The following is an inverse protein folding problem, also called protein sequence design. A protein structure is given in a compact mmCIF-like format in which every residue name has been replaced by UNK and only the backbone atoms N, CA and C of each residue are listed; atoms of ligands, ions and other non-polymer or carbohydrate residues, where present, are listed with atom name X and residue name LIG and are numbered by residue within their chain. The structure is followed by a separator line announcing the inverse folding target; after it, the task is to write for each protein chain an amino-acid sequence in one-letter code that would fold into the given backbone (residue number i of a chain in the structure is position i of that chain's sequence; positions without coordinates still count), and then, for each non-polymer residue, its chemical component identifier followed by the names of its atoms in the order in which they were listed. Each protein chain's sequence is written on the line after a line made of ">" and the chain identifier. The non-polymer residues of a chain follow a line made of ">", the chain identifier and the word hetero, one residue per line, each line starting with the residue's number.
data_IF_029718844092
#
_entry.id   IF_029718844092
#
_cell.length_a   1.000
_cell.length_b   1.000
_cell.length_c   1.000
_cell.angle_alpha   90.00
_cell.angle_beta   90.00
_cell.angle_gamma   90.00
#
_symmetry.space_group_name_H-M   'P 1'
#
loop_
_entity.id
_entity.type
_entity.pdbx_description
1 polymer ?
#
# COMPACT_ATOMS: atom_id res chain seq x y z
N UNK A 1 -0.98 -37.62 17.00
CA UNK A 1 -1.05 -37.33 15.75
C UNK A 1 -1.27 -35.52 15.81
N UNK A 2 0.44 -34.96 16.17
CA UNK A 2 -0.24 -33.27 16.02
C UNK A 2 -0.51 -33.17 14.96
N UNK A 3 -1.48 -32.82 14.83
CA UNK A 3 -2.20 -32.08 13.35
C UNK A 3 -1.68 -30.54 13.16
N UNK A 4 -0.60 -30.31 12.77
CA UNK A 4 -0.36 -28.53 12.60
C UNK A 4 -1.94 -27.92 12.12
N UNK A 5 -1.89 -27.55 12.26
CA UNK A 5 -2.86 -25.70 11.96
C UNK A 5 -2.51 -25.94 10.30
N UNK A 6 -3.96 -26.08 9.75
CA UNK A 6 -3.43 -25.78 8.57
C UNK A 6 -3.62 -24.10 8.03
N UNK A 7 -2.39 -23.51 8.34
CA UNK A 7 -2.73 -21.98 7.95
C UNK A 7 -3.48 -21.91 6.25
N UNK A 8 -4.54 -21.04 6.25
CA UNK A 8 -5.44 -21.26 4.52
C UNK A 8 -3.76 -20.10 3.77
N UNK A 9 -3.19 -20.68 3.09
CA UNK A 9 -2.58 -19.87 1.83
C UNK A 9 -3.01 -18.67 1.62
N UNK A 10 -2.28 -17.39 1.99
CA UNK A 10 -3.05 -16.01 1.61
C UNK A 10 -2.90 -16.33 -0.15
N UNK A 11 -4.10 -15.92 -0.94
CA UNK A 11 -4.20 -16.13 -2.57
C UNK A 11 -3.48 -15.06 -2.60
N UNK A 12 -1.92 -14.82 -2.95
CA UNK A 12 -1.51 -13.85 -3.86
C UNK A 12 -2.00 -13.65 -4.87
N UNK A 13 -2.44 -12.49 -5.44
CA UNK A 13 -2.48 -11.84 -6.56
C UNK A 13 -1.82 -11.01 -7.03
N UNK A 14 -1.09 -11.38 -8.23
CA UNK A 14 0.23 -11.19 -8.98
C UNK A 14 -0.56 -9.92 -10.38
N UNK A 15 -0.43 -8.86 -10.88
CA UNK A 15 -0.48 -7.94 -11.66
C UNK A 15 1.07 -7.40 -12.01
N UNK A 16 0.64 -7.51 -13.29
CA UNK A 16 1.82 -7.15 -14.26
C UNK A 16 1.16 -5.72 -14.94
N UNK A 17 1.87 -4.33 -14.58
CA UNK A 17 1.12 -2.70 -15.46
C UNK A 17 1.67 -3.22 -16.99
N UNK A 18 0.83 -2.48 -17.53
CA UNK A 18 0.79 -2.39 -18.96
C UNK A 18 1.65 -1.14 -19.48
N UNK A 19 1.98 -0.68 -20.89
CA UNK A 19 2.78 -0.12 -21.26
C UNK A 19 2.54 1.42 -20.56
N UNK A 20 1.19 1.50 -20.90
CA UNK A 20 0.43 3.19 -20.61
C UNK A 20 0.17 3.09 -19.10
N UNK A 21 -0.39 1.90 -18.19
CA UNK A 21 -0.49 1.65 -16.96
C UNK A 21 1.20 2.72 -16.14
N UNK A 22 1.89 1.68 -16.72
CA UNK A 22 3.66 2.05 -16.68
C UNK A 22 4.12 3.64 -16.66
N UNK A 23 3.85 4.00 -17.95
CA UNK A 23 3.68 5.71 -18.11
C UNK A 23 2.83 6.53 -16.92
N UNK A 24 1.49 6.19 -16.87
CA UNK A 24 0.90 6.68 -15.67
C UNK A 24 1.26 6.56 -14.61
N UNK A 25 2.13 5.73 -13.56
CA UNK A 25 3.16 5.78 -12.77
C UNK A 25 3.85 6.32 -12.81
N UNK A 26 4.75 6.45 -13.77
CA UNK A 26 5.95 7.25 -13.81
C UNK A 26 5.73 9.13 -13.67
N UNK A 27 4.57 9.05 -15.11
CA UNK A 27 4.17 10.56 -14.90
C UNK A 27 3.82 10.94 -13.45
N UNK A 28 2.63 10.25 -13.35
CA UNK A 28 2.34 10.56 -11.43
C UNK A 28 3.33 11.35 -10.49
N UNK A 29 4.07 9.85 -10.36
CA UNK A 29 5.05 9.70 -9.21
C UNK A 29 5.83 10.99 -9.44
N UNK A 30 6.56 11.12 -10.51
CA UNK A 30 7.37 12.06 -10.82
C UNK A 30 6.71 13.56 -10.56
N UNK A 31 5.36 13.68 -10.96
CA UNK A 31 4.39 15.06 -9.98
C UNK A 31 4.62 15.01 -8.81
N UNK A 32 4.40 13.91 -8.29
CA UNK A 32 4.77 14.49 -6.94
C UNK A 32 5.82 14.32 -5.89
N UNK A 33 6.86 13.54 -6.93
CA UNK A 33 8.25 13.81 -6.36
C UNK A 33 8.33 15.10 -6.14
N UNK A 34 8.21 15.69 -7.18
CA UNK A 34 8.55 17.87 -7.38
C UNK A 34 7.74 18.46 -6.58
N UNK A 35 6.75 17.92 -6.36
CA UNK A 35 5.77 18.64 -5.06
C UNK A 35 6.57 18.25 -3.53
N UNK A 36 6.44 17.32 -3.44
CA UNK A 36 7.33 16.54 -2.10
C UNK A 36 8.58 17.80 -1.88
N UNK A 37 9.55 17.92 -2.77
CA UNK A 37 10.66 18.34 -2.77
C UNK A 37 10.38 20.23 -2.85
N UNK A 38 9.27 20.65 -3.43
CA UNK A 38 8.88 22.05 -3.12
C UNK A 38 8.47 22.11 -1.47
N UNK A 39 7.99 21.23 -1.62
CA UNK A 39 7.47 20.70 0.29
C UNK A 39 8.79 20.77 1.76
N UNK A 40 10.20 20.85 1.01
CA UNK A 40 11.07 20.22 1.91
C UNK A 40 11.34 18.73 2.19
N UNK A 41 10.82 17.60 1.41
CA UNK A 41 10.78 16.67 1.92
C UNK A 41 12.28 16.36 0.73
N UNK A 42 13.48 15.69 2.05
CA UNK A 42 14.29 15.08 1.15
C UNK A 42 14.14 14.09 0.83
N UNK A 43 14.36 13.18 -0.30
CA UNK A 43 14.76 11.83 -0.80
C UNK A 43 16.42 11.95 -1.20
N UNK A 44 17.02 10.97 -0.14
CA UNK A 44 18.03 10.86 -0.30
C UNK A 44 18.56 9.92 -1.95
N UNK A 45 19.36 10.54 -2.61
CA UNK A 45 20.05 10.29 -3.76
C UNK A 45 20.32 9.43 -4.18
N UNK A 46 19.55 7.74 -4.38
CA UNK A 46 20.16 6.47 -5.10
C UNK A 46 19.27 6.61 -5.80
N UNK A 47 19.70 5.81 -7.29
CA UNK A 47 19.22 5.76 -8.76
C UNK A 47 18.30 4.21 -8.15
N UNK A 48 17.81 4.20 -7.47
CA UNK A 48 16.22 2.95 -7.39
C UNK A 48 15.30 3.95 -7.95
N UNK A 49 14.20 3.64 -8.57
CA UNK A 49 13.02 3.74 -8.84
C UNK A 49 12.57 4.31 -7.96
N UNK A 50 11.92 5.09 -8.26
CA UNK A 50 11.16 6.63 -6.85
C UNK A 50 10.16 6.08 -5.81
N UNK A 51 10.57 6.03 -5.09
CA UNK A 51 9.23 5.60 -3.99
C UNK A 51 7.84 6.25 -4.62
N UNK A 52 7.38 7.51 -5.14
CA UNK A 52 6.33 7.82 -5.39
C UNK A 52 5.86 7.09 -6.68
N UNK A 53 6.92 6.72 -7.54
CA UNK A 53 6.31 5.81 -8.80
C UNK A 53 6.23 4.65 -8.33
N UNK A 54 6.58 4.07 -7.47
CA UNK A 54 6.82 2.69 -6.56
C UNK A 54 5.60 2.77 -6.36
N UNK A 55 4.82 3.67 -5.39
CA UNK A 55 3.69 3.71 -4.81
C UNK A 55 2.04 3.71 -5.38
N UNK A 56 2.49 4.34 -6.44
CA UNK A 56 1.48 5.16 -7.77
C UNK A 56 0.94 3.72 -8.52
N UNK A 57 2.56 2.69 -9.07
CA UNK A 57 2.10 1.44 -9.71
C UNK A 57 1.40 0.71 -8.74
N UNK A 58 1.61 0.53 -7.03
CA UNK A 58 0.71 -0.52 -6.24
C UNK A 58 -0.78 0.48 -6.18
N UNK A 59 -0.94 1.63 -6.38
CA UNK A 59 -2.38 1.96 -5.85
C UNK A 59 -2.90 1.86 -7.44
N UNK A 60 -2.52 1.55 -9.17
CA UNK A 60 -2.61 1.37 -10.05
C UNK A 60 -3.25 -0.03 -9.90
N UNK A 61 -1.68 -0.81 -9.38
CA UNK A 61 -2.44 -1.85 -9.39
C UNK A 61 -3.56 -2.73 -8.41
N UNK A 62 -3.46 -2.26 -7.12
CA UNK A 62 -4.98 -2.49 -6.41
C UNK A 62 -6.48 -1.93 -7.16
N UNK A 63 -6.40 -0.91 -7.84
CA UNK A 63 -7.65 -0.30 -8.54
C UNK A 63 -7.95 -1.06 -9.04
N UNK A 64 -6.67 -1.86 -10.27
CA UNK A 64 -7.29 -2.61 -11.50
C UNK A 64 -7.92 -3.75 -10.82
N UNK A 65 -7.39 -4.43 -9.77
CA UNK A 65 -7.65 -5.91 -9.20
C UNK A 65 -9.17 -5.55 -8.68
N UNK A 66 -9.60 -4.24 -8.39
CA UNK A 66 -10.76 -3.87 -8.05
C UNK A 66 -11.57 -3.63 -9.20
N UNK A 67 -11.18 -3.41 -10.46
CA UNK A 67 -12.00 -3.03 -11.54
C UNK A 67 -12.15 -0.86 -11.41
N UNK A 68 -11.41 -0.58 -10.80
CA UNK A 68 -11.44 1.23 -9.97
C UNK A 68 -10.90 1.84 -11.05
N UNK A 69 -11.25 2.73 -11.47
CA UNK A 69 -10.12 4.46 -11.90
C UNK A 69 -9.07 4.32 -10.48
N UNK A 70 -7.77 4.40 -11.07
CA UNK A 70 -6.72 4.97 -9.84
C UNK A 70 -7.11 6.45 -9.51
N UNK A 71 -6.79 7.10 -8.59
CA UNK A 71 -6.54 8.72 -8.10
C UNK A 71 -5.30 8.84 -8.42
N UNK A 72 -5.14 9.58 -9.81
CA UNK A 72 -4.07 10.50 -10.16
C UNK A 72 -3.85 11.83 -9.87
N UNK A 73 -4.55 12.20 -8.85
CA UNK A 73 -4.28 13.52 -8.26
C UNK A 73 -3.09 13.95 -7.92
N UNK A 74 -2.34 14.97 -7.85
CA UNK A 74 -1.49 15.48 -7.64
C UNK A 74 -1.77 16.55 -6.57
N UNK A 75 -2.02 16.79 -5.20
CA UNK A 75 -2.02 18.06 -4.62
C UNK A 75 -1.83 18.18 -2.82
N UNK A 76 -1.84 19.07 -2.59
CA UNK A 76 -1.46 18.67 -1.13
C UNK A 76 -3.16 18.03 -0.39
N UNK A 77 -4.44 18.59 -0.93
CA UNK A 77 -5.53 18.05 -0.56
C UNK A 77 -6.07 16.62 -0.94
N UNK A 78 -4.89 15.74 -1.26
CA UNK A 78 -5.52 14.17 -1.22
C UNK A 78 -5.99 14.05 -0.15
N UNK A 79 -7.05 12.99 -0.36
CA UNK A 79 -8.09 12.33 0.61
C UNK A 79 -7.11 11.61 1.22
N UNK A 80 -7.46 10.95 2.97
CA UNK A 80 -6.18 10.02 3.25
C UNK A 80 -6.28 8.63 2.99
N UNK A 81 -7.25 8.47 1.96
CA UNK A 81 -7.01 6.92 1.23
C UNK A 81 -6.98 7.34 -0.36
N UNK A 82 -6.37 6.56 -1.06
CA UNK A 82 -6.42 6.14 -2.70
C UNK A 82 -7.47 5.88 -3.63
N UNK A 83 -8.02 4.92 -2.73
CA UNK A 83 -9.34 4.81 -3.81
C UNK A 83 -10.58 4.23 -3.09
N UNK A 84 -11.67 3.94 -3.13
CA UNK A 84 -12.63 3.17 -2.61
C UNK A 84 -13.74 2.35 -3.66
N UNK A 85 -14.10 1.73 -2.88
CA UNK A 85 -14.28 0.22 -3.03
C UNK A 85 -15.85 -0.23 -2.75
N UNK A 86 -17.19 -0.34 -3.08
CA UNK A 86 -18.24 -0.42 -2.46
C UNK A 86 -18.37 0.50 -1.34
N UNK A 87 -17.95 1.82 -1.06
CA UNK A 87 -18.21 2.68 -0.27
C UNK A 87 -16.94 2.23 1.06
N UNK A 88 -15.99 1.38 0.92
CA UNK A 88 -15.11 1.00 1.72
C UNK A 88 -13.94 1.72 1.16
N UNK A 89 -13.07 2.69 1.92
CA UNK A 89 -12.17 3.65 1.60
C UNK A 89 -10.81 3.02 1.71
N UNK A 90 -9.42 2.81 0.83
CA UNK A 90 -8.60 2.27 1.20
C UNK A 90 -7.33 2.83 0.47
N UNK A 91 -6.05 2.79 1.68
CA UNK A 91 -4.91 3.17 1.82
C UNK A 91 -4.38 2.02 1.43
N UNK A 92 -3.42 2.21 0.14
CA UNK A 92 -2.66 1.32 0.03
C UNK A 92 -0.48 1.55 0.15
N UNK A 93 -0.47 0.65 0.34
CA UNK A 93 0.67 0.62 0.69
C UNK A 93 1.46 -0.15 0.00
N UNK A 94 2.68 0.03 -0.45
CA UNK A 94 3.58 -0.37 -1.16
C UNK A 94 5.29 -0.51 -0.81
N UNK A 95 5.70 -1.77 -0.90
CA UNK A 95 7.35 -1.96 -0.79
C UNK A 95 7.80 -3.03 -1.55
N UNK A 96 9.59 -2.80 -1.60
CA UNK A 96 10.29 -3.65 -2.23
C UNK A 96 10.73 -4.37 -1.45
N UNK A 97 10.40 -4.60 -0.75
CA UNK A 97 10.93 -6.32 0.32
C UNK A 97 10.41 -7.05 0.60
N UNK A 98 10.47 -8.49 0.59
CA UNK A 98 9.57 -9.98 0.82
C UNK A 98 10.70 -10.77 1.69
N UNK A 99 9.76 -10.80 2.89
CA UNK A 99 8.76 -10.41 3.13
C UNK A 99 8.61 -9.27 3.71
N UNK A 100 7.43 -8.35 3.21
CA UNK A 100 7.49 -6.90 3.51
C UNK A 100 6.57 -6.62 4.72
N UNK A 101 6.26 -5.90 5.64
CA UNK A 101 5.76 -4.71 6.51
C UNK A 101 4.69 -4.38 5.87
N UNK A 102 3.51 -3.69 6.61
CA UNK A 102 2.88 -3.05 6.50
C UNK A 102 3.17 -1.92 7.43
N UNK A 103 3.08 -0.53 7.03
CA UNK A 103 3.89 0.47 7.78
C UNK A 103 2.66 1.83 7.65
N UNK A 104 2.50 2.31 8.77
CA UNK A 104 1.79 3.78 8.56
C UNK A 104 2.37 4.57 10.02
N UNK A 105 2.26 5.88 9.29
CA UNK A 105 2.75 6.91 10.59
C UNK A 105 2.01 7.01 11.76
N UNK A 106 2.40 7.21 12.82
CA UNK A 106 1.56 6.99 14.70
C UNK A 106 0.12 8.41 14.35
N UNK A 107 0.74 9.73 13.05
CA UNK A 107 -0.45 10.55 12.76
C UNK A 107 -1.49 10.03 11.76
N UNK A 108 -1.57 8.91 11.45
CA UNK A 108 -2.82 8.54 10.85
C UNK A 108 -3.71 7.88 12.12
N UNK A 109 -5.47 7.94 11.58
CA UNK A 109 -6.19 8.54 12.40
C UNK A 109 -7.43 6.36 11.34
N UNK A 110 -7.95 5.94 12.66
CA UNK A 110 -9.32 5.27 11.88
C UNK A 110 -10.11 5.69 11.40
N UNK A 111 -10.05 6.93 11.06
CA UNK A 111 -11.17 7.93 9.99
C UNK A 111 -10.65 8.16 8.67
N UNK A 112 -8.97 8.05 8.53
CA UNK A 112 -8.44 8.05 7.32
C UNK A 112 -8.62 7.55 6.12
N UNK A 113 -8.94 5.82 6.42
CA UNK A 113 -9.07 4.96 5.46
C UNK A 113 -10.14 3.92 6.43
N UNK A 114 -10.61 2.89 5.20
CA UNK A 114 -11.16 2.15 6.25
C UNK A 114 -10.32 0.96 6.49
N UNK A 115 -9.37 0.57 5.52
CA UNK A 115 -8.78 0.07 5.19
C UNK A 115 -7.32 -0.30 4.71
N UNK A 116 -5.85 -0.73 4.87
CA UNK A 116 -5.06 -0.93 4.16
C UNK A 116 -4.50 -2.16 3.63
N UNK A 117 -3.84 -2.20 2.62
CA UNK A 117 -3.28 -3.18 1.57
C UNK A 117 -2.10 -2.97 1.50
N UNK A 118 -1.62 -3.75 1.20
CA UNK A 118 -0.16 -4.13 1.11
C UNK A 118 -0.02 -5.14 0.12
N UNK A 119 1.37 -4.27 -0.50
CA UNK A 119 1.55 -4.46 -2.19
C UNK A 119 2.99 -4.35 -2.34
N UNK A 120 3.75 -5.78 -2.67
CA UNK A 120 4.79 -5.88 -2.89
C UNK A 120 5.24 -5.37 -4.55
N UNK A 121 6.05 -4.69 -4.37
CA UNK A 121 6.57 -3.84 -6.04
C UNK A 121 7.79 -4.64 -6.43
N UNK A 122 7.44 -5.29 -7.68
CA UNK A 122 9.16 -5.74 -8.49
C UNK A 122 8.80 -5.12 -9.79
N UNK A 123 8.73 -3.37 -10.50
CA UNK A 123 8.26 -2.94 -11.37
C UNK A 123 8.73 -3.63 -12.34
N UNK A 124 7.65 -3.74 -13.10
CA UNK A 124 6.30 -3.80 -13.60
C UNK A 124 5.42 -4.27 -13.01
N UNK A 125 5.72 -5.29 -12.04
CA UNK A 125 4.96 -6.64 -11.75
C UNK A 125 4.84 -6.28 -9.89
N UNK A 126 3.29 -6.32 -9.46
CA UNK A 126 3.15 -6.00 -8.30
C UNK A 126 2.21 -7.13 -7.44
N UNK A 127 2.43 -7.67 -6.49
CA UNK A 127 2.00 -8.84 -5.87
C UNK A 127 1.28 -8.07 -5.03
N UNK A 128 -0.34 -8.51 -4.56
CA UNK A 128 -1.08 -8.02 -3.47
C UNK A 128 -0.76 -8.56 -2.24
N UNK A 129 -0.40 -8.55 -0.89
CA UNK A 129 -0.15 -9.64 -0.18
C UNK A 129 -0.89 -9.87 0.93
N UNK A 130 -1.90 -8.88 0.75
CA UNK A 130 -2.89 -8.60 1.71
C UNK A 130 -3.51 -7.43 2.49
N UNK A 131 -4.36 -7.24 3.22
CA UNK A 131 -4.26 -6.38 3.95
C UNK A 131 -5.52 -6.83 5.34
N UNK A 132 -5.53 -5.18 5.68
CA UNK A 132 -6.31 -5.56 7.41
C UNK A 132 -7.49 -3.74 7.81
N UNK A 133 -8.22 -3.95 8.11
CA UNK A 133 -9.46 -3.13 8.88
C UNK A 133 -8.06 -1.96 9.62
N UNK A 134 -8.84 -0.59 9.39
CA UNK A 134 -8.02 0.01 9.96
C UNK A 134 -8.44 0.06 11.67
N UNK A 135 -9.55 -0.48 12.19
CA UNK A 135 -9.69 -0.62 13.35
C UNK A 135 -8.45 -1.65 14.29
N UNK A 136 -8.27 -2.25 13.31
CA UNK A 136 -7.27 -3.53 13.68
C UNK A 136 -5.79 -3.15 13.55
N UNK A 137 -5.35 -2.54 12.52
CA UNK A 137 -4.28 -1.90 12.37
C UNK A 137 -3.66 -0.44 13.44
N UNK A 138 -4.23 0.26 13.39
CA UNK A 138 -4.18 1.23 14.12
C UNK A 138 -4.30 1.59 15.35
N UNK A 139 -3.40 0.41 16.29
CA UNK A 139 -3.59 0.11 17.72
C UNK A 139 -2.12 0.48 17.95
N UNK A 140 -2.30 0.80 19.64
CA UNK A 140 -0.89 1.48 20.44
C UNK A 140 -0.39 0.03 20.49
N UNK A 141 -0.17 -1.56 20.16
CA UNK A 141 0.23 -2.65 20.67
C UNK A 141 1.23 -2.99 19.04
N UNK A 142 0.23 -2.12 17.82
CA UNK A 142 1.09 -1.98 16.83
C UNK A 142 2.45 -1.27 16.50
N UNK A 143 2.24 -0.56 17.46
CA UNK A 143 3.29 0.44 16.85
C UNK A 143 4.82 -0.34 17.43
N UNK A 144 5.68 -0.17 16.61
CA UNK A 144 7.18 -0.42 16.80
C UNK A 144 8.13 0.72 15.63
N UNK A 145 9.22 0.61 16.38
CA UNK A 145 10.60 1.10 15.80
C UNK A 145 11.23 0.11 15.06
N UNK A 146 10.95 0.91 13.68
CA UNK A 146 12.05 -0.61 12.67
C UNK A 146 13.64 0.14 12.62
N UNK A 147 13.98 1.01 13.27
CA UNK A 147 15.20 2.31 13.16
C UNK A 147 14.87 3.55 12.21
N UNK A 148 13.57 3.83 12.30
CA UNK A 148 13.09 5.08 11.43
C UNK A 148 12.09 6.03 12.47
N UNK A 149 12.13 5.86 13.42
CA UNK A 149 10.87 6.35 14.16
C UNK A 149 9.94 5.23 14.17
N UNK A 150 9.05 5.58 15.13
CA UNK A 150 7.38 4.63 15.90
C UNK A 150 6.72 5.01 14.41
N UNK A 151 6.36 3.60 13.96
CA UNK A 151 5.34 3.64 12.98
C UNK A 151 4.36 2.10 13.62
N UNK A 152 2.95 2.79 13.27
CA UNK A 152 2.00 1.54 12.85
C UNK A 152 2.60 0.25 11.93
N UNK A 153 2.96 -1.21 12.34
CA UNK A 153 3.57 -1.98 11.72
C UNK A 153 2.91 -3.28 12.15
N UNK A 154 2.84 -3.86 11.12
CA UNK A 154 2.10 -4.99 10.93
C UNK A 154 3.38 -6.20 9.79
N UNK A 155 3.66 -7.39 10.25
CA UNK A 155 3.98 -8.81 9.38
C UNK A 155 3.24 -8.74 8.17
N UNK A 156 3.55 -9.03 7.11
CA UNK A 156 2.90 -9.93 6.39
C UNK A 156 2.41 -10.93 6.88
N UNK A 157 2.78 -11.87 7.51
CA UNK A 157 1.85 -12.93 7.52
C UNK A 157 0.47 -12.58 8.73
N UNK A 158 0.59 -11.71 9.35
CA UNK A 158 -0.93 -11.08 10.26
C UNK A 158 -1.46 -9.98 9.54
N UNK A 159 -1.17 -10.51 8.16
CA UNK A 159 -2.62 -9.78 6.74
C UNK A 159 -3.60 -10.82 6.54
N UNK A 160 -5.14 -10.29 6.43
CA UNK A 160 -5.89 -11.07 5.85
C UNK A 160 -5.74 -11.33 4.37
N UNK A 161 -6.69 -12.28 3.62
CA UNK A 161 -7.04 -12.31 2.36
C UNK A 161 -7.83 -10.83 1.63
N UNK A 162 -7.46 -10.78 0.50
CA UNK A 162 -8.57 -9.48 0.45
C UNK A 162 -9.85 -10.51 0.52
N UNK A 163 -10.18 -11.81 -0.24
CA UNK A 163 -11.38 -12.58 -0.19
C UNK A 163 -11.76 -12.45 1.00
N UNK A 164 -11.39 -12.32 2.17
CA UNK A 164 -12.45 -12.66 3.72
C UNK A 164 -12.38 -11.47 3.68
N UNK A 165 -11.75 -10.50 3.41
CA UNK A 165 -11.73 -8.63 4.35
C UNK A 165 -13.53 -8.40 3.40
N UNK A 166 -13.59 -8.67 1.94
CA UNK A 166 -14.78 -8.18 0.80
C UNK A 166 -16.13 -9.12 1.08
N UNK A 167 -15.84 -10.34 1.17
CA UNK A 167 -17.02 -11.25 1.60
C UNK A 167 -17.77 -10.53 3.18
N UNK A 168 -19.14 -10.47 2.21
CA UNK A 168 -20.29 -9.94 3.27
C UNK A 168 -20.98 -11.82 3.84
#
# INVERSE_FOLDING_TARGET
>A
TNKKPHIPRILMITITLNQTEMQMATLNGMGRLVQNQTNGVSSNGRRKLDPDIIGTGGEIAVARYFNRYPDLSIGPHRRGYDLEVNRTTIDVKTTTFNPGYLQAKTTKKVSDADMYILVHASFPTFTILGGVRAAEFLQDYNIKDMGYGPNYTLEQSQLHSLKSLFVK
#
